data_IF_213583307116
#
_entry.id   IF_213583307116
#
_cell.length_a   1.000
_cell.length_b   1.000
_cell.length_c   1.000
_cell.angle_alpha   90.00
_cell.angle_beta   90.00
_cell.angle_gamma   90.00
#
_symmetry.space_group_name_H-M   'P 1'
#
loop_
_entity.id
_entity.type
_entity.pdbx_description
1 polymer ?
#
# COMPACT_ATOMS: atom_id res chain seq x y z
N UNK A 1 33.75 14.00 35.80
CA UNK A 1 32.13 14.39 36.23
C UNK A 1 31.50 14.47 34.29
N UNK A 2 31.98 13.51 33.59
CA UNK A 2 30.96 13.40 32.72
C UNK A 2 30.51 12.09 32.28
N UNK A 3 28.96 12.43 32.80
CA UNK A 3 28.28 11.13 31.96
C UNK A 3 26.52 11.40 32.29
N UNK A 4 26.29 12.73 31.51
CA UNK A 4 24.78 13.13 31.08
C UNK A 4 24.38 13.19 30.20
N UNK A 5 25.07 12.75 28.78
CA UNK A 5 24.41 12.93 27.55
C UNK A 5 24.43 11.52 26.80
N UNK A 6 23.84 10.54 27.27
CA UNK A 6 23.23 9.34 26.87
C UNK A 6 22.23 10.03 25.95
N UNK A 7 22.22 10.22 24.76
CA UNK A 7 21.64 11.15 23.67
C UNK A 7 20.01 11.07 23.28
N UNK A 8 19.17 11.45 24.26
CA UNK A 8 17.65 11.78 23.62
C UNK A 8 17.59 12.03 21.90
N UNK A 9 17.84 10.59 20.95
CA UNK A 9 17.77 10.45 20.03
C UNK A 9 16.35 11.70 19.53
N UNK A 10 16.99 12.70 18.69
CA UNK A 10 15.91 13.58 18.24
C UNK A 10 14.86 13.00 16.99
N UNK A 11 13.87 13.21 17.36
CA UNK A 11 12.82 12.70 16.02
C UNK A 11 12.97 13.43 14.83
N UNK A 12 13.35 12.20 13.77
CA UNK A 12 13.15 12.85 12.19
C UNK A 12 12.53 13.20 11.99
N UNK A 13 11.78 13.80 11.18
CA UNK A 13 10.55 14.13 9.96
C UNK A 13 10.88 13.48 8.24
N UNK A 14 10.06 12.77 8.28
CA UNK A 14 10.01 12.02 6.97
C UNK A 14 9.06 12.44 6.20
N UNK A 15 9.06 13.07 5.65
CA UNK A 15 8.04 13.85 4.20
C UNK A 15 7.44 12.55 3.60
N UNK A 16 5.88 12.99 3.47
CA UNK A 16 4.83 12.46 2.56
C UNK A 16 5.61 11.66 1.16
N UNK A 17 6.20 13.34 0.58
CA UNK A 17 6.81 13.40 -0.38
C UNK A 17 7.57 11.79 -0.57
N UNK A 18 8.17 11.31 0.52
CA UNK A 18 9.22 10.55 0.29
C UNK A 18 8.66 9.12 0.83
N UNK A 19 7.65 8.73 0.96
CA UNK A 19 6.63 8.28 1.39
C UNK A 19 5.31 7.34 0.42
N UNK A 20 5.84 7.57 -0.97
CA UNK A 20 4.76 7.21 -2.13
C UNK A 20 4.71 5.91 -2.58
N UNK A 21 5.80 5.33 -2.34
CA UNK A 21 5.64 3.72 -2.78
C UNK A 21 6.38 2.77 -2.22
N UNK A 22 5.60 1.24 -1.77
CA UNK A 22 6.44 0.62 -0.67
C UNK A 22 7.58 0.25 -0.83
N UNK A 23 8.46 -0.13 -1.76
CA UNK A 23 9.42 -0.25 -2.03
C UNK A 23 10.27 0.83 -1.93
N UNK A 24 10.18 1.86 -1.85
CA UNK A 24 10.61 3.61 -2.08
C UNK A 24 10.65 4.24 -0.24
N UNK A 25 9.23 3.12 0.62
CA UNK A 25 9.42 3.76 1.64
C UNK A 25 10.11 2.83 2.49
N UNK A 26 10.75 1.62 2.45
CA UNK A 26 11.51 0.85 2.94
C UNK A 26 12.64 1.14 2.67
N UNK A 27 13.30 1.72 1.78
CA UNK A 27 14.94 1.80 1.34
C UNK A 27 14.99 3.28 1.85
N UNK A 28 13.69 4.31 2.00
CA UNK A 28 13.82 5.61 2.65
C UNK A 28 14.10 5.45 4.08
N UNK A 29 13.11 4.76 4.58
CA UNK A 29 13.76 4.85 6.26
C UNK A 29 14.47 4.00 6.84
N UNK A 30 15.40 3.20 5.84
CA UNK A 30 16.79 2.65 6.42
C UNK A 30 17.97 3.78 5.78
N UNK A 31 17.73 4.88 4.90
CA UNK A 31 18.35 5.98 4.75
C UNK A 31 18.58 6.78 6.02
N UNK A 32 17.45 7.05 6.12
CA UNK A 32 16.85 7.98 7.34
C UNK A 32 17.79 7.32 8.91
N UNK A 33 17.59 5.99 8.85
CA UNK A 33 18.33 5.13 9.83
C UNK A 33 17.44 4.86 10.72
N UNK A 34 15.83 5.08 10.22
CA UNK A 34 15.03 4.58 11.58
C UNK A 34 15.08 3.12 11.60
N UNK A 35 14.81 1.97 10.59
CA UNK A 35 15.32 0.88 10.61
C UNK A 35 15.55 0.30 9.22
N UNK A 36 15.95 -1.06 9.21
CA UNK A 36 16.36 -1.28 7.88
C UNK A 36 14.98 -1.86 6.58
N UNK A 37 15.22 -1.71 6.07
CA UNK A 37 14.31 -2.37 4.99
C UNK A 37 13.77 -3.53 4.85
N UNK A 38 14.69 -4.33 5.24
CA UNK A 38 13.91 -5.86 5.27
C UNK A 38 13.19 -5.78 6.47
N UNK A 39 13.45 -5.29 7.59
CA UNK A 39 13.17 -5.51 9.02
C UNK A 39 11.14 -4.61 8.79
N UNK A 40 11.49 -3.58 7.68
CA UNK A 40 10.20 -2.77 7.50
C UNK A 40 9.29 -3.46 6.61
N UNK A 41 9.80 -4.18 5.61
CA UNK A 41 8.82 -5.38 4.97
C UNK A 41 8.34 -6.33 5.26
N UNK A 42 9.52 -7.08 6.39
CA UNK A 42 8.69 -8.00 7.22
C UNK A 42 7.85 -7.61 8.19
N UNK A 43 7.67 -6.46 8.67
CA UNK A 43 6.64 -6.17 9.97
C UNK A 43 5.39 -5.82 8.81
N UNK A 44 5.39 -5.33 7.51
CA UNK A 44 4.18 -5.19 6.63
C UNK A 44 3.38 -6.41 6.45
N UNK A 45 4.38 -7.31 6.46
CA UNK A 45 3.18 -8.67 6.00
C UNK A 45 2.84 -9.41 7.44
N UNK A 46 3.42 -8.87 8.76
CA UNK A 46 3.25 -9.21 10.07
C UNK A 46 1.77 -9.96 10.58
N UNK A 47 0.80 -10.94 10.61
CA UNK A 47 -0.36 -10.95 10.85
C UNK A 47 -0.23 -10.99 12.16
N UNK A 48 0.39 -10.53 13.33
CA UNK A 48 -0.17 -10.13 14.50
C UNK A 48 -0.81 -8.15 14.37
N UNK A 49 0.14 -7.79 13.69
CA UNK A 49 -0.97 -6.35 12.77
C UNK A 49 -1.89 -6.41 11.89
N UNK A 50 -1.85 -7.58 11.35
CA UNK A 50 -3.03 -7.62 10.52
C UNK A 50 -4.21 -8.17 11.40
N UNK A 51 -4.20 -8.94 12.29
CA UNK A 51 -5.32 -9.36 13.20
C UNK A 51 -5.45 -7.72 14.04
N UNK A 52 -4.98 -7.33 14.97
CA UNK A 52 -4.67 -6.44 15.67
C UNK A 52 -5.92 -5.55 15.27
N UNK A 53 -5.71 -5.48 13.98
CA UNK A 53 -6.85 -4.19 13.60
C UNK A 53 -8.05 -5.03 12.25
N UNK A 54 -7.68 -6.16 12.48
CA UNK A 54 -9.15 -6.94 11.58
C UNK A 54 -9.13 -6.97 10.06
N UNK A 55 -7.81 -6.49 10.03
CA UNK A 55 -7.54 -6.29 7.95
C UNK A 55 -7.73 -7.79 7.45
N UNK A 56 -8.55 -7.63 6.40
CA UNK A 56 -8.86 -8.96 5.74
C UNK A 56 -7.90 -9.15 4.70
N UNK A 57 -6.75 -8.60 4.73
CA UNK A 57 -5.78 -8.78 3.51
C UNK A 57 -4.27 -9.84 4.21
N UNK A 58 -3.25 -10.42 3.24
CA UNK A 58 -2.76 -11.07 4.13
C UNK A 58 -0.80 -10.31 3.85
N UNK A 59 -1.19 -8.86 3.59
CA UNK A 59 -0.29 -7.68 3.85
C UNK A 59 -0.67 -6.45 4.41
N UNK A 60 -0.52 -5.41 4.89
CA UNK A 60 -0.60 -4.03 4.98
C UNK A 60 -0.34 -3.01 3.75
N UNK A 61 0.10 -3.58 2.43
CA UNK A 61 -0.50 -2.62 1.73
C UNK A 61 -1.47 -2.26 1.26
N UNK A 62 -1.87 -0.80 1.39
CA UNK A 62 -2.99 -0.45 0.95
C UNK A 62 -3.44 0.50 2.35
N UNK A 63 -3.15 0.27 3.42
CA UNK A 63 -3.04 0.38 4.87
C UNK A 63 -2.14 1.08 5.53
N UNK A 64 -0.79 1.23 4.89
CA UNK A 64 -0.03 2.42 5.23
C UNK A 64 -0.19 3.51 4.59
N UNK A 65 -0.73 4.70 5.48
CA UNK A 65 -1.53 5.82 4.91
C UNK A 65 0.03 6.50 4.87
N UNK A 66 -0.30 7.52 3.46
CA UNK A 66 0.82 8.73 3.16
C UNK A 66 0.38 9.66 4.10
N UNK A 67 1.61 10.14 4.85
CA UNK A 67 1.45 11.12 5.70
C UNK A 67 3.16 11.71 6.73
N UNK A 68 3.28 12.62 6.83
CA UNK A 68 4.60 13.40 7.41
C UNK A 68 4.81 12.58 9.01
N UNK A 69 5.76 12.10 8.98
CA UNK A 69 5.86 10.93 10.67
C UNK A 69 7.19 11.82 11.10
N UNK A 70 6.96 11.69 12.55
CA UNK A 70 8.17 11.68 13.62
C UNK A 70 8.82 10.60 13.95
N UNK A 71 9.30 9.96 13.21
CA UNK A 71 10.43 8.51 14.00
C UNK A 71 11.11 8.89 14.39
N UNK A 72 12.03 8.05 15.41
CA UNK A 72 13.17 8.22 16.38
C UNK A 72 14.08 7.30 15.78
N UNK A 73 15.38 7.28 15.34
CA UNK A 73 16.45 6.74 14.96
C UNK A 73 16.32 5.12 15.98
N UNK A 74 16.30 3.92 15.20
CA UNK A 74 16.44 2.92 15.98
C UNK A 74 15.15 2.57 16.55
N UNK A 75 14.00 2.86 16.24
CA UNK A 75 12.67 2.49 16.52
C UNK A 75 12.34 1.45 15.76
N UNK A 76 11.32 0.69 16.39
CA UNK A 76 11.14 -1.30 15.51
C UNK A 76 10.58 -0.56 14.53
N UNK A 77 10.64 -1.99 13.02
CA UNK A 77 9.80 -1.44 11.97
C UNK A 77 8.59 -1.79 12.31
N UNK A 78 8.18 -2.65 13.89
CA UNK A 78 6.57 -2.94 13.67
C UNK A 78 5.83 -1.89 14.62
N UNK A 79 6.30 -0.84 14.76
CA UNK A 79 6.49 0.32 15.75
C UNK A 79 6.16 1.11 14.60
N UNK A 80 6.47 1.44 13.71
CA UNK A 80 6.60 2.16 12.32
C UNK A 80 5.51 1.52 11.94
N UNK A 81 5.51 0.73 11.13
CA UNK A 81 4.50 0.25 10.85
C UNK A 81 2.72 0.35 11.40
N UNK A 82 3.14 0.57 12.55
CA UNK A 82 1.98 0.13 13.52
C UNK A 82 1.49 1.86 13.72
N UNK A 83 2.07 2.46 13.60
CA UNK A 83 2.08 4.20 13.65
C UNK A 83 1.33 4.15 12.02
N UNK A 84 1.70 4.03 11.09
CA UNK A 84 1.38 4.48 9.49
C UNK A 84 -0.18 3.50 9.30
N UNK A 85 -0.54 2.72 10.38
CA UNK A 85 -1.93 1.88 9.91
C UNK A 85 -2.48 2.12 11.03
N UNK A 86 -2.23 2.95 12.18
CA UNK A 86 -2.80 3.76 13.09
C UNK A 86 -4.01 5.07 12.17
N UNK A 87 -2.55 5.28 11.81
CA UNK A 87 -3.22 6.48 10.75
C UNK A 87 -4.16 6.19 9.94
N UNK A 88 -3.94 5.66 9.35
CA UNK A 88 -5.11 4.94 8.28
C UNK A 88 -6.23 4.88 8.82
N UNK A 89 -6.50 4.43 9.90
CA UNK A 89 -7.73 4.05 10.82
C UNK A 89 -8.22 5.29 11.05
N UNK A 90 -7.72 6.19 11.58
CA UNK A 90 -7.70 7.53 11.74
C UNK A 90 -8.40 8.40 11.31
N UNK A 91 -8.02 8.37 9.68
CA UNK A 91 -8.43 9.06 8.80
C UNK A 91 -10.11 8.08 8.22
N UNK A 92 -10.09 6.96 8.54
CA UNK A 92 -10.89 6.27 7.54
C UNK A 92 -12.08 6.53 8.98
N UNK A 93 -11.79 6.93 10.50
CA UNK A 93 -13.23 7.12 11.75
C UNK A 93 -13.55 8.35 10.63
N UNK A 94 -12.67 9.62 10.18
CA UNK A 94 -13.09 11.23 10.24
C UNK A 94 -14.36 11.00 9.03
N UNK A 95 -13.94 9.78 8.20
CA UNK A 95 -15.16 9.54 6.55
C UNK A 95 -16.32 8.79 7.45
N UNK A 96 -17.31 9.42 7.12
CA UNK A 96 -18.61 8.47 8.15
C UNK A 96 -19.05 7.44 6.91
N UNK A 97 -18.80 7.82 5.33
CA UNK A 97 -18.97 6.19 4.96
C UNK A 97 -18.48 5.68 5.02
N UNK A 98 -16.78 5.70 5.06
CA UNK A 98 -16.00 4.93 4.79
C UNK A 98 -15.82 4.28 6.37
N UNK A 99 -16.00 4.83 7.62
CA UNK A 99 -16.61 4.38 8.96
C UNK A 99 -17.27 3.16 8.87
N UNK A 100 -18.55 3.47 8.37
CA UNK A 100 -19.52 2.59 8.28
C UNK A 100 -19.33 1.09 7.34
N UNK A 101 -18.33 0.97 6.94
CA UNK A 101 -18.07 -0.40 5.96
C UNK A 101 -17.65 -1.29 6.85
N UNK A 102 -17.97 -2.52 6.54
CA UNK A 102 -17.33 -3.56 7.26
C UNK A 102 -15.84 -4.24 6.89
N UNK A 103 -15.06 -4.66 7.77
CA UNK A 103 -13.51 -5.09 7.45
C UNK A 103 -13.27 -5.46 6.13
N UNK A 104 -14.61 -6.61 5.85
CA UNK A 104 -14.63 -7.05 4.02
C UNK A 104 -14.91 -5.81 3.02
N UNK A 105 -15.84 -4.99 3.09
CA UNK A 105 -16.35 -4.09 2.41
C UNK A 105 -15.76 -2.85 2.15
N UNK A 106 -14.24 -2.71 3.40
CA UNK A 106 -13.00 -1.71 3.33
C UNK A 106 -11.99 -2.62 2.62
N UNK A 107 -11.69 -3.55 2.81
CA UNK A 107 -10.81 -4.40 1.80
C UNK A 107 -11.09 -4.28 0.35
N UNK A 108 -12.26 -4.75 0.09
CA UNK A 108 -12.55 -4.42 -1.56
C UNK A 108 -12.41 -3.63 -2.09
N UNK A 109 -13.19 -1.73 -1.46
CA UNK A 109 -12.63 -0.99 -1.60
C UNK A 109 -11.39 -0.32 -1.74
N UNK A 110 -10.72 -0.77 -0.24
CA UNK A 110 -9.09 -0.37 -0.73
C UNK A 110 -8.48 -1.13 -2.06
N UNK A 111 -8.67 -1.80 -2.52
CA UNK A 111 -7.76 -3.14 -3.41
C UNK A 111 -8.64 -2.15 -4.74
N UNK A 112 -10.04 -1.76 -4.70
CA UNK A 112 -10.43 -1.30 -6.11
C UNK A 112 -9.87 0.29 -6.11
N UNK A 113 -9.70 0.92 -5.27
CA UNK A 113 -9.01 2.56 -4.95
C UNK A 113 -7.82 2.39 -5.52
N UNK A 114 -6.82 1.39 -4.78
CA UNK A 114 -5.40 1.21 -5.04
C UNK A 114 -5.42 1.06 -6.88
N UNK A 115 -6.09 0.32 -7.43
CA UNK A 115 -6.00 0.62 -8.91
C UNK A 115 -6.86 1.41 -9.84
N UNK A 116 -7.33 2.22 -9.17
CA UNK A 116 -7.56 3.61 -9.77
C UNK A 116 -6.84 4.90 -9.31
N UNK A 117 -5.99 4.57 -8.23
CA UNK A 117 -5.22 5.45 -8.63
C UNK A 117 -3.84 5.67 -9.09
N UNK A 118 -3.75 4.24 -9.48
CA UNK A 118 -2.64 4.13 -10.76
C UNK A 118 -3.13 4.17 -12.16
N UNK A 119 -4.09 4.44 -12.17
CA UNK A 119 -4.90 4.66 -13.64
C UNK A 119 -5.01 6.25 -13.95
N UNK A 120 -5.88 6.92 -12.93
CA UNK A 120 -6.07 8.55 -13.01
C UNK A 120 -4.82 9.27 -13.29
N UNK A 121 -4.36 10.62 -14.13
CA UNK A 121 -3.55 11.27 -14.23
C UNK A 121 -4.29 12.92 -13.62
N UNK A 122 -5.21 12.96 -13.53
CA UNK A 122 -5.86 14.17 -13.00
C UNK A 122 -7.08 13.59 -12.04
N UNK A 123 -7.28 13.79 -10.64
CA UNK A 123 -7.47 13.87 -9.50
C UNK A 123 -9.26 13.42 -10.11
N UNK A 124 -9.99 14.27 -10.50
CA UNK A 124 -11.02 14.37 -11.14
C UNK A 124 -11.86 13.31 -12.35
N UNK A 125 -11.09 12.66 -12.45
CA UNK A 125 -11.21 11.37 -13.58
C UNK A 125 -11.38 9.96 -12.68
N UNK A 126 -10.54 9.86 -11.29
CA UNK A 126 -11.16 8.63 -10.33
C UNK A 126 -12.10 8.27 -10.16
N UNK A 127 -13.36 9.71 -10.18
CA UNK A 127 -14.72 8.61 -10.06
C UNK A 127 -15.17 7.87 -10.84
N UNK A 128 -14.74 8.62 -12.33
CA UNK A 128 -14.90 7.84 -13.96
C UNK A 128 -14.59 6.20 -13.89
N UNK A 129 -13.69 6.64 -13.58
CA UNK A 129 -12.73 5.39 -13.70
C UNK A 129 -13.11 4.39 -13.01
N UNK A 130 -12.94 4.63 -11.31
CA UNK A 130 -14.07 3.88 -10.22
C UNK A 130 -15.37 3.75 -10.76
N UNK A 131 -16.30 3.82 -11.86
CA UNK A 131 -17.55 3.63 -11.97
C UNK A 131 -17.56 2.41 -13.31
N UNK A 132 -16.12 2.84 -14.28
CA UNK A 132 -16.10 1.59 -15.19
C UNK A 132 -15.75 0.53 -14.22
N UNK A 133 -14.57 0.61 -13.39
CA UNK A 133 -14.53 -0.67 -13.06
C UNK A 133 -15.30 -1.48 -12.13
N UNK A 134 -16.35 -0.45 -11.44
CA UNK A 134 -17.72 -0.94 -10.77
C UNK A 134 -18.39 -1.88 -11.79
N UNK A 135 -18.59 -1.29 -12.45
CA UNK A 135 -19.30 -1.97 -14.25
C UNK A 135 -19.20 -2.99 -14.43
N UNK A 136 -17.36 -3.32 -14.83
CA UNK A 136 -17.04 -4.29 -15.14
C UNK A 136 -17.32 -5.36 -14.04
N UNK A 137 -17.16 -5.33 -12.88
CA UNK A 137 -17.12 -6.44 -11.71
C UNK A 137 -18.47 -6.68 -12.00
N UNK A 138 -19.50 -6.09 -11.78
CA UNK A 138 -20.73 -6.22 -12.26
C UNK A 138 -21.07 -7.10 -13.01
N UNK A 139 -20.56 -6.83 -14.05
CA UNK A 139 -21.26 -7.72 -15.38
C UNK A 139 -19.99 -8.85 -15.36
N UNK A 140 -19.10 -9.54 -14.54
CA UNK A 140 -18.21 -10.52 -14.75
C UNK A 140 -16.99 -10.05 -15.66
N UNK A 141 -16.64 -9.00 -16.20
CA UNK A 141 -15.62 -8.32 -16.95
C UNK A 141 -13.91 -7.92 -16.22
N UNK A 142 -12.89 -9.01 -16.99
CA UNK A 142 -11.85 -8.51 -16.31
C UNK A 142 -11.76 -6.77 -16.20
N UNK A 143 -10.56 -6.48 -15.62
CA UNK A 143 -10.92 -4.74 -15.13
C UNK A 143 -9.94 -4.67 -16.16
N UNK A 144 -8.67 -5.46 -16.84
CA UNK A 144 -8.00 -5.13 -18.25
C UNK A 144 -7.03 -3.49 -17.88
N UNK A 145 -6.47 -4.10 -16.30
CA UNK A 145 -5.84 -2.77 -16.17
C UNK A 145 -4.25 -3.16 -16.31
N UNK A 146 -3.55 -1.97 -17.10
CA UNK A 146 -2.29 -2.48 -16.98
C UNK A 146 -1.37 -2.21 -15.83
N UNK A 147 -1.46 -1.13 -14.55
CA UNK A 147 -1.50 -1.37 -13.37
C UNK A 147 -0.90 -2.77 -12.64
N UNK A 148 -2.18 -3.31 -12.75
CA UNK A 148 -2.48 -4.69 -12.49
C UNK A 148 -1.06 -5.67 -12.78
N UNK A 149 -0.27 -5.69 -14.15
CA UNK A 149 0.56 -6.43 -14.86
C UNK A 149 2.04 -5.96 -13.99
N UNK A 150 2.04 -4.62 -14.41
CA UNK A 150 3.51 -4.08 -13.75
C UNK A 150 3.59 -4.38 -12.14
N UNK A 151 2.84 -4.36 -11.51
CA UNK A 151 2.65 -4.58 -9.79
C UNK A 151 3.15 -6.33 -9.91
N UNK A 152 2.95 -7.02 -11.10
CA UNK A 152 3.56 -8.44 -10.83
C UNK A 152 4.45 -8.50 -11.56
N UNK A 153 5.35 -7.75 -12.21
CA UNK A 153 6.55 -7.39 -12.57
C UNK A 153 7.27 -7.09 -11.97
N UNK A 154 6.97 -5.89 -10.81
CA UNK A 154 7.85 -5.57 -9.91
C UNK A 154 7.82 -5.85 -9.24
N UNK A 155 6.80 -5.66 -8.20
CA UNK A 155 6.52 -5.86 -6.64
C UNK A 155 6.55 -7.40 -6.62
N UNK A 156 5.82 -8.62 -7.44
CA UNK A 156 5.78 -9.91 -7.35
C UNK A 156 7.02 -10.84 -7.86
N UNK A 157 7.65 -10.27 -9.32
CA UNK A 157 8.56 -11.05 -9.76
C UNK A 157 10.30 -10.00 -9.22
N UNK A 158 9.91 -9.23 -8.64
CA UNK A 158 11.38 -8.05 -8.23
C UNK A 158 11.97 -7.52 -9.67
N UNK A 159 11.23 -7.72 -10.76
CA UNK A 159 12.24 -6.81 -12.22
C UNK A 159 12.17 -5.57 -12.26
N UNK A 160 12.70 -4.91 -12.76
CA UNK A 160 12.84 -3.61 -12.99
C UNK A 160 11.17 -3.43 -14.11
N UNK A 161 10.92 -1.89 -13.80
CA UNK A 161 9.83 -1.67 -14.20
C UNK A 161 9.79 -1.73 -15.86
N UNK A 162 8.80 -2.39 -16.49
CA UNK A 162 9.04 -2.91 -18.06
C UNK A 162 8.81 -1.04 -18.74
N UNK A 163 8.89 -0.56 -19.56
CA UNK A 163 8.94 0.85 -20.46
C UNK A 163 7.34 0.10 -21.24
N UNK A 164 7.30 -1.23 -21.67
CA UNK A 164 5.87 -1.68 -22.12
C UNK A 164 5.87 -2.20 -22.05
N UNK A 165 4.59 -3.11 -21.41
CA UNK A 165 3.56 -3.78 -21.67
C UNK A 165 3.59 -4.61 -22.69
N UNK A 166 3.96 -6.05 -22.55
CA UNK A 166 4.19 -7.14 -23.85
C UNK A 166 2.67 -7.67 -24.18
N UNK A 167 2.43 -8.61 -25.03
CA UNK A 167 1.43 -9.28 -25.02
C UNK A 167 1.84 -10.56 -24.51
N UNK A 168 2.79 -11.16 -24.16
CA UNK A 168 3.40 -11.94 -23.10
C UNK A 168 2.98 -11.72 -21.78
N UNK A 169 3.32 -10.19 -21.08
CA UNK A 169 3.31 -9.80 -19.58
C UNK A 169 1.49 -9.88 -19.93
N UNK A 170 0.33 -10.37 -20.56
CA UNK A 170 -0.96 -9.77 -20.68
C UNK A 170 -1.44 -11.52 -19.72
N UNK A 171 -0.66 -12.52 -19.92
CA UNK A 171 -0.99 -13.97 -20.41
C UNK A 171 -0.09 -14.69 -18.99
N UNK A 172 0.78 -13.56 -18.08
CA UNK A 172 0.98 -13.92 -16.69
C UNK A 172 0.19 -14.67 -16.29
N UNK A 173 0.50 -15.47 -15.75
CA UNK A 173 -0.56 -16.29 -14.43
C UNK A 173 0.05 -16.10 -12.61
N UNK A 174 -0.72 -15.37 -12.35
CA UNK A 174 -0.76 -14.45 -11.40
C UNK A 174 -2.38 -14.04 -10.57
N UNK A 175 -2.71 -14.32 -9.58
CA UNK A 175 -4.14 -14.19 -9.02
C UNK A 175 -4.47 -12.06 -9.05
N UNK A 176 -3.21 -11.46 -9.55
CA UNK A 176 -3.04 -9.97 -9.88
C UNK A 176 -3.75 -9.86 -11.44
N UNK A 177 -3.44 -10.40 -12.08
CA UNK A 177 -3.57 -10.29 -13.41
C UNK A 177 -5.05 -10.12 -13.75
N UNK A 178 -5.65 -9.21 -13.93
CA UNK A 178 -7.03 -8.71 -14.22
C UNK A 178 -7.22 -8.55 -15.81
N UNK A 179 -6.40 -8.66 -16.89
CA UNK A 179 -6.49 -9.84 -17.77
C UNK A 179 -7.08 -10.59 -17.75
N UNK A 180 -6.39 -12.00 -17.36
CA UNK A 180 -6.85 -13.53 -17.29
C UNK A 180 -7.93 -13.48 -16.21
N UNK A 181 -8.35 -12.95 -15.42
CA UNK A 181 -9.22 -13.33 -13.88
C UNK A 181 -10.29 -11.80 -13.94
N UNK A 182 -11.48 -12.18 -14.38
CA UNK A 182 -12.63 -11.24 -14.01
C UNK A 182 -13.22 -11.12 -12.32
N UNK A 183 -12.25 -10.83 -11.47
CA UNK A 183 -12.32 -10.42 -9.97
C UNK A 183 -11.23 -9.36 -9.59
N UNK A 184 -11.44 -8.97 -8.75
CA UNK A 184 -10.22 -8.30 -7.87
C UNK A 184 -8.72 -8.43 -7.36
N UNK A 185 -8.05 -8.02 -7.63
CA UNK A 185 -6.69 -8.60 -6.77
C UNK A 185 -6.73 -9.09 -5.38
N UNK A 186 -6.16 -9.81 -4.88
CA UNK A 186 -6.49 -10.45 -3.64
C UNK A 186 -5.80 -9.54 -2.31
N UNK A 187 -4.90 -8.16 -2.55
CA UNK A 187 -4.10 -7.24 -1.83
C UNK A 187 -4.40 -5.81 -3.33
N UNK A 188 -4.49 -4.92 -2.31
CA UNK A 188 -4.22 -3.63 -3.27
C UNK A 188 -2.80 -3.39 -3.41
N UNK A 189 -2.57 -2.94 -4.59
CA UNK A 189 -1.25 -2.81 -5.64
C UNK A 189 -0.91 -1.05 -5.01
N UNK A 190 -1.40 -0.50 -4.64
CA UNK A 190 -0.33 0.92 -4.23
C UNK A 190 -0.99 1.22 -2.91
N UNK A 191 -0.64 2.28 -2.20
CA UNK A 191 -1.06 3.06 -0.70
C UNK A 191 -1.58 4.30 -0.95
#
# INVERSE_FOLDING_TARGET
TDNENIGKKTPKAVPEEELVFYYNRAERLERAGICSAADFKAAAINGELIKKYDIRSTTLEGYLFPDTYFFTPGMTSSSVVDMMVKNFFEHIRENPALAALSPAELQTTLVLASIVEREYRVADEAPLIASVFKNRIAKNIGLYSCATIEYIITEIQGKAHPDVITYNDLKIDSPYNTYKWAALPPTPISN
#
